data_IF_379502118445
#
_entry.id   IF_379502118445
#
_cell.length_a   1.000
_cell.length_b   1.000
_cell.length_c   1.000
_cell.angle_alpha   90.00
_cell.angle_beta   90.00
_cell.angle_gamma   90.00
#
_symmetry.space_group_name_H-M   'P 1'
#
loop_
_entity.id
_entity.type
_entity.pdbx_description
1 polymer ?
#
# COMPACT_ATOMS: atom_id res chain seq x y z
N UNK A 1 -28.89 -10.62 12.41
CA UNK A 1 -27.48 -11.51 11.81
C UNK A 1 -26.42 -10.26 12.51
N UNK A 2 -26.02 -11.15 13.47
CA UNK A 2 -24.76 -10.05 14.27
C UNK A 2 -23.43 -9.70 12.67
N UNK A 3 -23.41 -8.83 12.70
CA UNK A 3 -22.43 -8.21 11.82
C UNK A 3 -21.33 -7.96 12.10
N UNK A 4 -21.19 -8.16 13.29
CA UNK A 4 -19.76 -7.72 13.82
C UNK A 4 -19.45 -9.32 15.16
N UNK A 5 -18.36 -9.56 15.17
CA UNK A 5 -17.54 -10.87 15.93
C UNK A 5 -16.96 -9.62 17.06
N UNK A 6 -17.07 -10.43 18.61
CA UNK A 6 -16.36 -10.36 19.09
C UNK A 6 -14.42 -10.49 19.04
N UNK A 7 -13.85 -9.90 18.79
CA UNK A 7 -12.05 -9.98 18.66
C UNK A 7 -11.47 -10.02 19.99
N UNK A 8 -10.37 -10.75 20.08
CA UNK A 8 -9.80 -10.90 21.41
C UNK A 8 -8.44 -11.01 21.16
N UNK A 9 -7.18 -10.10 21.73
CA UNK A 9 -5.89 -9.63 21.08
C UNK A 9 -5.39 -9.46 22.96
N UNK A 10 -4.10 -10.47 22.65
CA UNK A 10 -3.06 -10.41 24.03
C UNK A 10 -2.31 -9.62 23.65
N UNK A 11 -2.17 -8.24 23.99
CA UNK A 11 -1.17 -7.16 23.60
C UNK A 11 -0.11 -7.22 24.95
N UNK A 12 1.69 -7.11 24.17
CA UNK A 12 2.82 -6.34 25.03
C UNK A 12 2.80 -4.93 24.78
N UNK A 13 2.78 -4.42 26.05
CA UNK A 13 2.60 -2.84 25.78
C UNK A 13 4.57 -2.35 25.97
N UNK A 14 4.61 -2.01 24.68
CA UNK A 14 5.78 -1.28 24.32
C UNK A 14 5.50 0.02 24.61
N UNK A 15 5.16 0.98 24.51
CA UNK A 15 5.41 2.45 24.95
C UNK A 15 3.79 2.60 25.30
N UNK A 16 3.35 3.75 26.15
CA UNK A 16 2.24 4.10 25.92
C UNK A 16 2.39 6.13 26.39
N UNK A 17 1.03 6.56 26.36
CA UNK A 17 0.62 7.58 26.55
C UNK A 17 -0.46 8.11 27.25
N UNK A 18 -0.83 8.76 28.62
CA UNK A 18 0.17 9.10 29.38
C UNK A 18 0.98 8.22 29.27
N UNK A 19 2.55 8.33 29.74
CA UNK A 19 3.44 7.33 30.57
C UNK A 19 2.89 6.85 31.57
N UNK A 20 2.53 7.48 32.21
CA UNK A 20 2.13 6.75 33.51
C UNK A 20 0.60 5.85 33.45
N UNK A 21 0.26 5.49 32.25
CA UNK A 21 -1.56 4.57 32.15
C UNK A 21 -1.64 3.02 32.21
N UNK A 22 0.06 2.53 31.67
CA UNK A 22 0.30 1.05 31.53
C UNK A 22 2.03 1.24 31.25
N UNK A 23 2.58 0.18 32.19
CA UNK A 23 3.77 0.04 32.26
C UNK A 23 4.49 -0.71 30.87
N UNK A 24 5.30 -0.16 30.41
CA UNK A 24 5.77 -0.92 28.92
C UNK A 24 6.25 -2.36 30.02
N UNK A 25 6.20 -3.57 28.83
CA UNK A 25 6.84 -4.72 29.15
C UNK A 25 5.61 -5.58 29.70
N UNK A 26 4.33 -5.06 30.30
CA UNK A 26 3.28 -5.74 30.49
C UNK A 26 2.33 -5.90 29.56
N UNK A 27 1.74 -6.82 29.81
CA UNK A 27 0.27 -7.96 28.75
C UNK A 27 -1.01 -7.46 29.27
N UNK A 28 -1.54 -7.10 28.67
CA UNK A 28 -3.10 -6.74 28.68
C UNK A 28 -3.73 -7.22 27.96
N UNK A 29 -5.23 -7.54 28.05
CA UNK A 29 -5.93 -8.02 26.89
C UNK A 29 -6.61 -6.96 26.46
N UNK A 30 -6.99 -7.38 25.52
CA UNK A 30 -7.50 -6.20 24.45
C UNK A 30 -9.42 -7.10 24.15
N UNK A 31 -10.27 -6.40 24.30
CA UNK A 31 -11.90 -7.11 23.30
C UNK A 31 -11.95 -5.96 22.68
N UNK A 32 -11.77 -6.41 21.37
CA UNK A 32 -12.73 -5.46 20.25
C UNK A 32 -13.57 -5.76 19.45
N UNK A 33 -14.38 -4.94 18.49
CA UNK A 33 -15.17 -5.81 17.45
C UNK A 33 -14.54 -5.86 16.21
N UNK A 34 -14.60 -6.79 15.58
CA UNK A 34 -14.42 -6.90 14.13
C UNK A 34 -15.54 -7.33 13.03
N UNK A 35 -15.13 -7.15 11.38
CA UNK A 35 -16.02 -7.77 10.87
C UNK A 35 -15.67 -9.25 10.13
N UNK A 36 -16.80 -10.10 10.56
CA UNK A 36 -16.43 -11.65 9.77
C UNK A 36 -15.37 -11.64 8.94
N UNK A 37 -14.70 -12.32 8.47
CA UNK A 37 -14.29 -12.78 7.03
C UNK A 37 -14.44 -12.01 6.03
N UNK A 38 -15.89 -12.70 5.71
CA UNK A 38 -16.57 -12.41 4.22
C UNK A 38 -17.10 -11.37 4.08
N UNK A 39 -17.17 -10.05 5.42
CA UNK A 39 -17.88 -9.00 5.27
C UNK A 39 -16.87 -7.72 5.16
N UNK A 40 -15.55 -7.66 4.63
CA UNK A 40 -14.43 -6.71 4.02
C UNK A 40 -14.83 -5.89 3.66
N UNK A 41 -16.14 -5.87 2.87
CA UNK A 41 -16.88 -4.66 1.89
C UNK A 41 -17.87 -3.79 2.10
N UNK A 42 -18.16 -4.02 3.53
CA UNK A 42 -19.35 -2.86 3.96
C UNK A 42 -18.51 -2.06 5.24
N UNK A 43 -19.61 -0.87 5.18
CA UNK A 43 -19.17 0.18 6.53
C UNK A 43 -19.13 -0.93 7.66
N UNK A 44 -18.07 -0.73 8.65
CA UNK A 44 -17.95 -1.32 9.81
C UNK A 44 -16.51 -1.30 10.81
N UNK A 45 -16.59 -1.80 11.71
CA UNK A 45 -15.49 -1.77 12.31
C UNK A 45 -14.16 -2.10 11.52
N UNK A 46 -13.08 -1.26 11.26
CA UNK A 46 -12.28 -2.13 10.20
C UNK A 46 -10.58 -1.53 10.90
N UNK A 47 -10.93 -2.82 12.33
CA UNK A 47 -9.77 -2.97 13.25
C UNK A 47 -9.47 -4.22 12.10
N UNK A 48 -7.85 -3.86 11.75
CA UNK A 48 -7.24 -5.24 10.54
C UNK A 48 -7.03 -6.19 11.43
N UNK A 49 -7.40 -7.06 11.30
CA UNK A 49 -6.75 -8.39 12.13
C UNK A 49 -5.82 -8.13 12.47
N UNK A 50 -5.72 -8.60 14.08
CA UNK A 50 -4.35 -8.15 14.85
C UNK A 50 -3.52 -9.86 15.00
N UNK A 51 -2.97 -9.44 13.68
CA UNK A 51 -1.67 -11.23 13.50
C UNK A 51 -0.78 -11.16 14.84
N UNK A 52 -0.24 -11.96 15.45
CA UNK A 52 1.20 -12.04 16.31
C UNK A 52 2.17 -11.69 15.70
N UNK A 53 2.86 -11.19 16.21
CA UNK A 53 4.03 -10.22 15.66
C UNK A 53 3.80 -8.44 14.97
N UNK A 54 2.30 -8.22 14.99
CA UNK A 54 2.41 -6.91 14.70
C UNK A 54 2.11 -5.85 15.59
N UNK A 55 2.68 -5.02 15.16
CA UNK A 55 2.60 -3.64 16.42
C UNK A 55 1.90 -2.74 15.83
N UNK A 56 1.42 -2.00 16.68
CA UNK A 56 0.45 -0.66 16.26
C UNK A 56 -0.11 0.04 17.77
N UNK A 57 -0.46 0.82 17.25
CA UNK A 57 -0.70 1.95 18.57
C UNK A 57 -2.34 1.50 18.09
N UNK A 58 -2.80 1.40 19.88
CA UNK A 58 -4.03 1.17 20.25
C UNK A 58 -4.41 2.01 21.36
N UNK A 59 -5.75 3.04 20.12
CA UNK A 59 -6.13 3.90 21.33
C UNK A 59 -7.86 3.50 22.47
N UNK A 60 -6.95 3.70 23.72
CA UNK A 60 -7.74 2.82 25.00
C UNK A 60 -8.66 3.73 25.43
N UNK A 61 -9.55 2.85 25.96
CA UNK A 61 -10.94 4.03 26.74
C UNK A 61 -10.72 3.98 27.81
N UNK A 62 -10.47 4.39 29.14
CA UNK A 62 -10.19 4.43 30.50
C UNK A 62 -10.67 3.29 30.71
N UNK A 63 -9.77 2.59 31.70
CA UNK A 63 -10.21 0.94 31.84
C UNK A 63 -10.19 1.31 34.29
N UNK A 64 -11.18 1.20 34.31
CA UNK A 64 -10.92 1.42 35.97
C UNK A 64 -10.88 0.07 37.08
N UNK A 65 -10.30 -0.90 36.32
CA UNK A 65 -9.67 -2.27 36.89
C UNK A 65 -9.27 -3.17 36.01
N UNK A 66 -8.24 -2.12 35.46
CA UNK A 66 -6.72 -2.54 34.84
C UNK A 66 -6.66 -4.24 35.17
N UNK A 67 -6.86 -4.48 36.14
CA UNK A 67 -5.84 -6.02 36.64
C UNK A 67 -7.47 -7.14 36.33
N UNK A 68 -8.60 -6.75 36.30
CA UNK A 68 -9.41 -7.93 36.58
C UNK A 68 -10.22 -7.72 34.70
N UNK A 69 -10.52 -6.26 34.48
CA UNK A 69 -11.19 -6.39 33.34
C UNK A 69 -10.28 -5.99 31.68
N UNK A 70 -10.84 -6.54 30.84
CA UNK A 70 -10.21 -6.38 29.29
C UNK A 70 -10.74 -4.86 28.92
N UNK A 71 -8.73 -4.67 28.13
CA UNK A 71 -9.37 -3.15 27.55
C UNK A 71 -10.11 -3.43 26.46
N UNK A 72 -10.89 -1.87 26.17
CA UNK A 72 -11.13 -1.58 25.03
C UNK A 72 -11.06 -0.37 24.03
N UNK A 73 -10.82 -0.67 22.73
CA UNK A 73 -10.70 0.57 22.03
C UNK A 73 -11.42 1.79 22.05
N UNK A 74 -11.65 2.98 21.74
CA UNK A 74 -11.84 4.06 21.80
C UNK A 74 -13.23 4.30 21.05
N UNK A 75 -13.20 3.72 19.80
CA UNK A 75 -13.60 3.70 19.01
C UNK A 75 -13.87 2.10 18.79
N UNK A 76 -15.50 1.83 18.23
CA UNK A 76 -15.86 0.37 18.35
C UNK A 76 -16.10 0.15 16.67
N UNK A 77 -16.14 1.29 15.52
CA UNK A 77 -16.32 1.32 14.42
C UNK A 77 -15.87 2.50 13.95
N UNK A 78 -15.31 2.26 12.42
CA UNK A 78 -14.52 3.25 12.18
C UNK A 78 -13.40 2.96 10.98
N UNK A 79 -12.86 3.73 9.94
CA UNK A 79 -11.59 3.60 8.99
C UNK A 79 -10.50 3.80 10.14
N UNK A 80 -9.49 3.12 9.92
CA UNK A 80 -7.98 3.19 11.05
C UNK A 80 -7.63 3.56 12.45
N UNK A 81 -8.99 2.84 12.92
CA UNK A 81 -9.27 2.28 14.30
C UNK A 81 -7.48 2.48 15.42
N UNK A 82 -6.82 1.73 14.75
CA UNK A 82 -5.55 1.36 15.13
C UNK A 82 -4.86 1.84 14.45
N UNK A 83 -3.35 2.09 14.48
CA UNK A 83 -2.57 3.15 13.79
C UNK A 83 -1.45 1.93 13.71
N UNK A 84 -0.63 1.57 12.50
CA UNK A 84 0.87 0.20 12.52
C UNK A 84 1.60 1.25 13.11
N UNK A 85 2.65 0.66 13.61
CA UNK A 85 3.44 1.15 14.55
C UNK A 85 4.67 0.22 14.16
N UNK A 86 6.18 0.85 14.70
CA UNK A 86 6.94 0.01 14.41
C UNK A 86 7.53 -0.41 15.95
N UNK A 87 8.06 -1.46 16.52
CA UNK A 87 9.02 -2.41 17.82
C UNK A 87 9.91 -0.96 18.34
N UNK A 88 11.03 -0.80 17.32
CA UNK A 88 11.81 -0.07 17.53
C UNK A 88 11.98 0.98 18.68
N UNK A 89 12.75 1.38 19.36
CA UNK A 89 13.03 2.82 20.16
C UNK A 89 12.35 4.06 20.13
N UNK A 90 11.72 4.66 20.89
CA UNK A 90 11.26 5.88 20.66
C UNK A 90 11.87 6.68 19.66
N UNK A 91 11.82 7.39 18.56
CA UNK A 91 13.04 8.33 17.75
C UNK A 91 12.98 9.61 18.47
N UNK A 92 11.77 9.99 19.20
CA UNK A 92 11.47 11.03 20.08
C UNK A 92 11.85 11.22 21.58
N UNK A 93 12.39 11.41 22.08
CA UNK A 93 12.96 11.11 23.25
C UNK A 93 12.40 12.02 24.77
N UNK A 94 11.82 13.39 24.06
CA UNK A 94 11.37 14.31 24.74
C UNK A 94 9.64 13.71 24.95
N UNK A 95 9.15 13.80 26.15
CA UNK A 95 7.83 13.01 26.95
C UNK A 95 6.87 14.48 25.66
N UNK A 96 5.87 13.58 24.95
CA UNK A 96 4.95 14.29 24.52
C UNK A 96 4.17 14.84 24.98
N UNK A 97 3.44 16.53 24.92
CA UNK A 97 2.44 17.10 26.10
C UNK A 97 1.32 16.79 25.52
N UNK A 98 0.66 15.91 24.47
CA UNK A 98 -0.32 15.45 23.96
C UNK A 98 -0.31 14.20 23.71
N UNK A 99 -1.40 13.33 23.71
CA UNK A 99 -1.97 12.77 22.62
C UNK A 99 -1.62 12.73 21.36
N UNK A 100 -1.92 14.17 20.89
CA UNK A 100 -1.70 14.21 19.06
C UNK A 100 0.02 14.21 18.74
N UNK A 101 0.19 15.18 19.73
CA UNK A 101 1.94 15.15 19.45
C UNK A 101 2.45 13.80 19.50
N UNK A 102 1.98 12.98 20.48
CA UNK A 102 2.65 11.08 20.88
C UNK A 102 2.68 10.49 19.43
N UNK A 103 1.22 10.48 18.74
CA UNK A 103 1.12 9.94 17.33
C UNK A 103 1.56 10.50 16.40
N UNK A 104 1.40 11.61 16.38
CA UNK A 104 2.89 12.31 14.99
C UNK A 104 4.17 11.84 15.22
N UNK A 105 4.63 11.62 16.37
CA UNK A 105 5.96 11.08 17.22
C UNK A 105 5.96 10.17 16.08
N UNK A 106 5.05 8.98 16.62
CA UNK A 106 5.40 7.85 16.47
C UNK A 106 4.68 6.82 14.70
N UNK A 107 4.30 8.08 14.33
CA UNK A 107 3.77 7.53 12.57
C UNK A 107 5.40 8.42 11.71
N UNK A 108 5.55 9.39 13.01
CA UNK A 108 6.72 9.91 12.00
C UNK A 108 8.06 8.62 12.77
N UNK A 109 8.43 8.34 13.52
CA UNK A 109 9.07 6.87 13.93
C UNK A 109 8.95 5.64 12.56
N UNK A 110 7.84 5.57 12.22
CA UNK A 110 7.29 4.40 11.20
C UNK A 110 8.12 4.93 9.59
N UNK A 111 7.36 6.34 9.41
CA UNK A 111 8.03 6.22 8.33
C UNK A 111 9.85 6.89 8.04
N UNK A 112 10.22 7.38 8.72
CA UNK A 112 11.46 7.83 8.85
C UNK A 112 12.28 6.51 9.10
N UNK A 113 12.17 5.66 9.70
CA UNK A 113 13.10 4.21 10.82
C UNK A 113 12.56 2.70 10.53
N UNK A 114 10.99 2.64 10.04
CA UNK A 114 10.30 1.60 9.64
C UNK A 114 11.01 0.68 8.46
N UNK A 115 10.68 -0.55 8.36
CA UNK A 115 10.90 -1.46 7.04
C UNK A 115 10.01 -0.63 5.54
N UNK A 116 10.29 -1.47 4.47
CA UNK A 116 9.87 -0.93 3.66
C UNK A 116 7.84 -1.22 3.60
N UNK A 117 7.90 -2.22 4.26
CA UNK A 117 6.51 -2.66 4.54
C UNK A 117 5.97 -2.35 5.57
N UNK A 118 6.70 -2.28 6.78
CA UNK A 118 5.91 -1.42 7.99
C UNK A 118 5.82 0.16 7.45
N UNK A 119 6.67 0.83 6.74
CA UNK A 119 6.13 2.34 6.21
C UNK A 119 4.90 2.42 5.00
N UNK A 120 4.97 1.10 4.53
CA UNK A 120 3.98 1.09 3.19
C UNK A 120 2.48 0.98 4.29
N UNK A 121 2.40 0.36 5.09
CA UNK A 121 1.29 -0.11 6.17
C UNK A 121 0.78 1.39 6.63
N UNK A 122 1.88 2.21 7.29
CA UNK A 122 1.82 3.58 7.83
C UNK A 122 1.04 4.62 6.60
N UNK A 123 1.76 4.22 5.59
CA UNK A 123 1.25 5.32 4.01
C UNK A 123 -0.20 4.98 3.81
N UNK A 124 -0.26 3.54 4.07
CA UNK A 124 -1.87 3.12 3.26
C UNK A 124 -2.99 3.71 4.70
N UNK A 125 -2.80 3.84 5.93
CA UNK A 125 -3.22 4.23 6.90
C UNK A 125 -3.20 5.63 6.72
N UNK A 126 -2.01 6.10 6.32
CA UNK A 126 -2.38 7.78 6.17
C UNK A 126 -3.09 7.62 5.09
N UNK A 127 -3.21 7.41 3.76
CA UNK A 127 -4.04 7.70 2.41
C UNK A 127 -5.67 7.98 3.34
N UNK A 128 -6.14 7.47 3.92
CA UNK A 128 -7.72 7.36 4.73
C UNK A 128 -7.37 8.43 5.93
N UNK A 129 -6.83 9.00 6.02
CA UNK A 129 -6.68 10.09 6.73
C UNK A 129 -6.49 11.94 6.63
N UNK A 130 -7.18 12.60 7.18
CA UNK A 130 -7.17 13.94 6.33
C UNK A 130 -6.09 14.79 7.03
N UNK A 131 -5.00 14.50 5.81
CA UNK A 131 -3.43 15.23 6.65
C UNK A 131 -3.04 17.07 6.55
N UNK A 132 -4.20 17.67 5.95
CA UNK A 132 -3.83 18.55 5.54
C UNK A 132 -3.73 19.60 7.04
N UNK A 133 -4.24 19.43 8.08
CA UNK A 133 -4.18 19.71 9.71
C UNK A 133 -2.89 19.39 10.02
N UNK A 134 -1.86 18.54 9.46
CA UNK A 134 -0.78 17.79 10.31
C UNK A 134 0.70 18.09 9.17
N UNK A 135 0.02 18.38 7.99
CA UNK A 135 1.20 17.65 6.72
C UNK A 135 2.49 18.61 7.19
N UNK A 136 2.59 19.73 7.55
CA UNK A 136 3.48 20.48 7.77
C UNK A 136 4.35 20.39 8.90
N UNK A 137 3.75 20.32 10.14
CA UNK A 137 4.13 19.48 11.13
C UNK A 137 4.88 18.17 11.13
N UNK A 138 4.39 17.26 10.74
CA UNK A 138 4.69 15.90 10.14
C UNK A 138 6.14 16.05 9.19
N UNK A 139 6.10 16.75 7.88
CA UNK A 139 7.24 17.47 7.23
C UNK A 139 8.47 17.75 8.26
N UNK A 140 8.57 18.44 8.97
CA UNK A 140 8.76 19.09 10.17
C UNK A 140 9.78 17.95 10.68
N UNK A 141 9.00 17.27 11.40
CA UNK A 141 9.43 16.13 12.40
C UNK A 141 10.52 14.81 11.41
N UNK A 142 9.75 14.55 10.07
CA UNK A 142 10.71 13.99 9.43
C UNK A 142 12.04 14.73 8.56
N UNK A 143 11.76 15.92 8.58
CA UNK A 143 13.24 16.44 8.20
C UNK A 143 14.17 16.25 9.87
N UNK A 144 13.85 16.44 10.90
CA UNK A 144 14.38 16.49 11.99
C UNK A 144 15.30 14.57 11.95
N UNK A 145 13.85 13.70 12.02
CA UNK A 145 14.61 11.63 11.94
C UNK A 145 15.49 11.73 10.94
N UNK A 146 15.02 12.40 9.31
CA UNK A 146 15.85 11.85 8.60
C UNK A 146 17.09 12.23 8.07
N UNK A 147 17.63 13.45 9.04
CA UNK A 147 18.56 14.34 8.78
C UNK A 147 19.43 14.73 7.32
N UNK A 148 18.11 15.14 6.30
CA UNK A 148 18.64 14.87 4.86
C UNK A 148 19.07 13.46 4.54
N UNK A 149 18.49 12.36 5.07
CA UNK A 149 18.83 11.07 4.17
C UNK A 149 17.53 11.31 2.93
N UNK A 150 18.12 11.59 1.56
CA UNK A 150 17.30 11.38 0.37
C UNK A 150 17.00 10.53 0.05
N UNK A 151 17.67 9.30 0.04
CA UNK A 151 17.19 7.88 -0.25
C UNK A 151 15.98 7.57 0.71
N UNK A 152 15.73 7.69 1.74
CA UNK A 152 14.63 7.70 2.91
C UNK A 152 13.34 8.54 2.35
N UNK A 153 13.47 10.01 1.87
CA UNK A 153 12.99 10.61 1.75
C UNK A 153 12.34 10.34 0.24
N UNK A 154 12.87 10.17 -0.54
CA UNK A 154 12.41 9.43 -2.03
C UNK A 154 11.23 8.00 -1.26
N UNK A 155 11.95 7.14 -0.62
CA UNK A 155 11.40 5.74 -0.31
C UNK A 155 9.61 6.40 0.77
N UNK A 156 9.47 7.64 1.66
CA UNK A 156 8.72 7.68 2.25
C UNK A 156 7.58 8.67 1.01
N UNK A 157 8.13 9.23 -0.23
CA UNK A 157 6.96 9.83 -1.05
C UNK A 157 6.52 8.62 -1.58
N UNK A 158 7.53 7.26 -2.41
CA UNK A 158 7.10 6.64 -2.99
C UNK A 158 5.80 6.00 -2.63
N UNK A 159 5.88 5.79 -1.14
CA UNK A 159 5.12 4.82 -0.30
C UNK A 159 3.83 6.00 -0.24
N UNK A 160 3.85 7.03 0.20
CA UNK A 160 2.90 7.81 0.38
C UNK A 160 2.16 8.29 -0.89
N UNK A 161 3.26 8.62 -2.14
CA UNK A 161 1.98 8.44 -3.18
C UNK A 161 1.78 6.91 -3.82
N UNK A 162 2.39 6.09 -3.87
CA UNK A 162 1.67 4.77 -4.00
C UNK A 162 0.67 3.84 -2.93
N UNK A 163 0.05 5.03 -1.70
CA UNK A 163 -1.23 4.49 -1.36
C UNK A 163 -2.01 5.29 -1.47
N UNK A 164 -2.29 6.46 -2.10
CA UNK A 164 -3.50 6.97 -2.65
C UNK A 164 -4.59 6.41 -3.05
N UNK A 165 -5.49 7.11 -2.85
CA UNK A 165 -6.76 6.49 -3.91
C UNK A 165 -6.78 6.63 -5.37
N UNK A 166 -7.48 6.41 -5.72
CA UNK A 166 -7.76 7.28 -7.31
C UNK A 166 -9.26 7.59 -7.29
N UNK A 167 -9.19 9.05 -8.07
CA UNK A 167 -8.29 9.75 -9.09
C UNK A 167 -7.07 10.10 -7.88
N UNK A 168 -5.83 9.76 -8.54
CA UNK A 168 -4.93 10.42 -7.75
C UNK A 168 -4.12 11.70 -8.85
N UNK A 169 -3.48 12.40 -7.49
CA UNK A 169 -2.03 13.37 -8.57
C UNK A 169 -1.11 13.03 -9.00
N UNK A 170 -1.16 13.30 -10.11
CA UNK A 170 0.54 13.10 -10.59
C UNK A 170 1.47 13.90 -10.01
N UNK A 171 2.80 12.89 -10.23
CA UNK A 171 4.09 13.81 -10.03
C UNK A 171 4.36 14.88 -10.17
N UNK A 172 3.71 15.55 -11.09
CA UNK A 172 3.88 16.99 -11.61
C UNK A 172 2.83 17.78 -11.10
N UNK A 173 1.52 17.38 -10.72
CA UNK A 173 0.71 17.82 -10.29
C UNK A 173 0.94 18.27 -8.63
N UNK A 174 1.40 17.10 -8.01
CA UNK A 174 2.24 17.93 -6.66
C UNK A 174 2.83 18.63 -6.72
N UNK A 175 4.30 18.98 -7.56
CA UNK A 175 5.28 19.26 -7.90
C UNK A 175 4.56 20.76 -7.80
N UNK A 176 3.56 20.77 -8.41
CA UNK A 176 3.15 22.32 -9.09
C UNK A 176 2.37 23.13 -7.97
N UNK A 177 2.09 21.88 -6.86
CA UNK A 177 1.62 23.18 -5.38
C UNK A 177 -0.14 23.17 -5.59
N UNK A 178 -0.54 22.82 -6.90
CA UNK A 178 -1.78 23.64 -6.98
C UNK A 178 -3.07 22.24 -6.18
N UNK A 179 -2.09 21.34 -5.19
CA UNK A 179 -3.67 20.36 -5.08
C UNK A 179 -4.19 21.17 -4.00
N UNK A 180 -3.07 21.34 -3.05
CA UNK A 180 -3.19 21.93 -1.34
C UNK A 180 -4.10 23.36 -1.72
N UNK A 181 -4.49 24.05 -2.84
CA UNK A 181 -5.84 25.42 -2.37
C UNK A 181 -6.68 24.83 -2.68
N UNK A 182 -7.52 23.40 -2.03
CA UNK A 182 -8.60 23.07 -1.94
C UNK A 182 -8.77 23.08 -0.31
N UNK A 183 -9.38 23.74 0.15
CA UNK A 183 -9.65 23.43 1.69
C UNK A 183 -10.50 22.34 2.28
N UNK A 184 -10.80 21.32 1.46
CA UNK A 184 -11.74 20.37 1.58
C UNK A 184 -10.42 19.15 2.36
N UNK A 185 -10.66 18.17 3.12
CA UNK A 185 -10.14 17.09 4.06
C UNK A 185 -9.26 16.62 2.82
N UNK A 186 -8.19 16.67 2.08
CA UNK A 186 -7.33 15.79 1.61
C UNK A 186 -6.43 14.75 1.99
N UNK A 187 -6.37 13.70 1.90
CA UNK A 187 -5.41 12.99 2.46
C UNK A 187 -4.55 13.15 1.96
N UNK A 188 -3.88 13.58 1.12
CA UNK A 188 -2.75 13.46 -0.03
C UNK A 188 -1.46 14.61 0.72
N UNK A 189 -2.10 15.69 1.28
CA UNK A 189 -1.31 17.01 1.43
C UNK A 189 0.26 16.71 1.92
N UNK A 190 0.24 15.51 2.71
CA UNK A 190 1.85 15.12 3.53
C UNK A 190 2.58 14.62 2.00
N UNK A 191 1.56 13.56 0.88
CA UNK A 191 2.18 13.61 -0.25
C UNK A 191 2.95 14.53 -0.94
N UNK A 192 1.93 15.84 -1.09
CA UNK A 192 2.58 16.76 -1.89
C UNK A 192 3.34 17.25 -1.26
N UNK A 193 3.85 17.27 0.13
CA UNK A 193 4.95 18.16 0.23
C UNK A 193 6.80 16.98 0.54
N UNK A 194 6.29 15.84 0.50
CA UNK A 194 7.29 15.10 0.55
C UNK A 194 7.46 15.45 -1.07
N UNK A 195 6.91 15.00 -1.45
CA UNK A 195 7.24 15.65 -3.45
C UNK A 195 7.67 16.84 -3.94
N UNK A 196 7.33 17.58 -2.66
CA UNK A 196 7.68 19.12 -3.48
C UNK A 196 9.32 19.49 -3.20
N UNK A 197 9.39 18.24 -2.01
CA UNK A 197 10.97 18.12 -1.50
C UNK A 197 11.71 17.44 -2.55
N UNK A 198 11.28 16.16 -2.98
CA UNK A 198 12.38 15.59 -4.01
C UNK A 198 12.70 16.10 -5.26
N UNK A 199 11.48 17.16 -5.48
CA UNK A 199 11.48 17.55 -6.97
C UNK A 199 12.24 18.73 -6.96
N UNK A 200 12.39 19.66 -6.10
CA UNK A 200 13.79 20.38 -5.88
C UNK A 200 15.05 19.82 -6.82
N UNK A 201 16.13 18.88 -6.26
CA UNK A 201 17.09 18.07 -6.78
C UNK A 201 16.64 17.69 -8.28
N UNK A 202 18.12 18.21 -9.24
CA UNK A 202 17.55 17.43 -10.67
C UNK A 202 17.65 16.01 -11.14
N UNK A 203 18.16 15.34 -10.11
CA UNK A 203 17.88 14.25 -10.15
C UNK A 203 16.80 13.21 -9.30
N UNK A 204 15.92 14.21 -8.71
CA UNK A 204 14.66 13.73 -8.25
C UNK A 204 14.06 12.81 -8.54
N UNK A 205 13.87 13.01 -9.45
CA UNK A 205 12.76 12.56 -10.50
C UNK A 205 13.33 10.95 -11.06
N UNK A 206 14.50 10.88 -11.47
CA UNK A 206 15.16 8.70 -11.42
C UNK A 206 15.42 8.62 -10.46
N UNK A 207 15.63 8.87 -9.34
CA UNK A 207 15.67 8.51 -8.00
C UNK A 207 14.19 7.97 -7.23
N UNK A 208 12.88 9.02 -7.82
CA UNK A 208 11.81 8.55 -7.27
C UNK A 208 11.22 7.15 -8.67
N UNK A 209 11.64 7.74 -9.72
CA UNK A 209 10.90 6.29 -10.39
C UNK A 209 11.47 5.06 -10.22
N UNK A 210 13.45 5.00 -9.61
CA UNK A 210 14.08 3.76 -9.41
C UNK A 210 13.28 3.45 -7.84
N UNK A 211 13.24 4.29 -7.18
CA UNK A 211 12.51 4.17 -6.39
C UNK A 211 11.03 3.18 -5.76
N UNK A 212 10.00 3.73 -6.67
CA UNK A 212 8.55 3.51 -7.15
C UNK A 212 8.87 2.18 -7.49
N UNK A 213 9.43 1.93 -8.43
CA UNK A 213 10.06 0.47 -8.59
C UNK A 213 10.39 -0.04 -8.05
N UNK A 214 11.03 0.02 -6.82
CA UNK A 214 11.54 -0.93 -5.71
C UNK A 214 10.26 -1.16 -4.86
N UNK A 215 9.56 -0.48 -4.54
CA UNK A 215 8.41 -0.67 -3.58
C UNK A 215 7.08 -1.88 -4.53
N UNK A 216 7.55 -1.99 -5.45
CA UNK A 216 6.57 -2.71 -6.73
C UNK A 216 6.40 -3.56 -6.33
N UNK A 217 7.05 -4.74 -5.59
CA UNK A 217 6.86 -6.21 -5.02
C UNK A 217 5.65 -5.58 -3.55
N UNK A 218 5.62 -4.45 -3.02
CA UNK A 218 4.42 -4.74 -2.08
C UNK A 218 3.19 -3.67 -2.50
N UNK A 219 3.48 -2.90 -3.28
CA UNK A 219 2.15 -1.65 -3.69
C UNK A 219 2.78 -2.22 -4.85
N UNK A 220 2.13 -3.02 -6.00
CA UNK A 220 2.18 -2.53 -7.45
C UNK A 220 0.91 -2.02 -8.43
N UNK A 221 -0.12 -2.03 -7.97
CA UNK A 221 -1.31 -0.85 -8.09
C UNK A 221 -0.54 0.26 -7.73
N UNK A 222 -0.34 0.67 -6.69
CA UNK A 222 0.09 2.00 -6.66
C UNK A 222 0.74 2.74 -7.34
N UNK A 223 2.18 2.08 -7.45
CA UNK A 223 3.53 1.93 -8.27
C UNK A 223 2.90 2.34 -9.59
N UNK A 224 2.12 1.22 -10.02
CA UNK A 224 1.99 1.06 -11.71
C UNK A 224 1.10 2.72 -12.05
N UNK A 225 0.24 3.35 -11.02
CA UNK A 225 -0.92 3.81 -11.63
C UNK A 225 0.30 5.51 -11.67
N UNK A 226 1.30 5.50 -10.29
CA UNK A 226 2.13 6.19 -10.19
C UNK A 226 3.03 6.65 -11.45
N UNK A 227 3.69 5.78 -12.21
CA UNK A 227 4.67 5.91 -12.80
C UNK A 227 3.93 5.61 -14.31
N UNK A 228 3.19 5.98 -14.58
CA UNK A 228 2.09 5.90 -15.78
C UNK A 228 2.71 7.96 -16.38
N UNK A 229 2.93 8.40 -15.74
CA UNK A 229 3.03 9.86 -16.12
C UNK A 229 4.85 9.40 -16.80
N UNK A 230 5.63 8.96 -16.67
CA UNK A 230 7.22 8.72 -16.75
C UNK A 230 7.16 7.50 -17.97
N UNK A 231 6.05 7.31 -18.26
CA UNK A 231 5.72 6.15 -19.47
C UNK A 231 6.82 6.24 -20.84
N UNK A 232 7.35 7.42 -20.78
CA UNK A 232 8.14 7.54 -21.99
C UNK A 232 10.21 7.89 -21.41
N UNK A 233 10.35 8.19 -20.24
CA UNK A 233 11.66 8.42 -19.41
C UNK A 233 12.31 6.73 -19.89
N UNK A 234 13.70 7.31 -19.83
CA UNK A 234 14.63 5.94 -20.59
C UNK A 234 14.76 5.52 -19.39
N UNK A 235 14.93 5.71 -18.29
CA UNK A 235 15.09 5.29 -17.18
C UNK A 235 14.06 3.97 -16.56
N UNK A 236 12.85 4.80 -16.54
CA UNK A 236 11.81 3.89 -16.17
C UNK A 236 11.79 2.82 -17.39
N UNK A 237 11.79 3.08 -18.45
CA UNK A 237 11.94 1.83 -19.67
C UNK A 237 12.63 0.61 -19.18
N UNK A 238 14.03 1.09 -19.11
CA UNK A 238 15.54 0.24 -18.94
C UNK A 238 15.58 -0.60 -17.67
N UNK A 239 14.83 0.38 -16.54
CA UNK A 239 14.68 -0.55 -15.17
C UNK A 239 13.56 -1.60 -15.24
N UNK A 240 12.42 -0.97 -15.58
CA UNK A 240 11.30 -2.31 -15.93
C UNK A 240 11.92 -3.55 -16.85
N UNK A 241 12.41 -2.99 -17.73
CA UNK A 241 12.89 -4.02 -18.93
C UNK A 241 13.65 -5.28 -18.00
N UNK A 242 14.64 -4.92 -17.22
CA UNK A 242 15.71 -5.79 -16.92
C UNK A 242 14.66 -6.27 -15.81
N UNK A 243 13.84 -6.37 -14.73
CA UNK A 243 12.71 -6.04 -13.85
C UNK A 243 11.96 -7.04 -14.01
N UNK A 244 11.52 -6.94 -15.23
CA UNK A 244 10.61 -8.12 -16.42
C UNK A 244 11.33 -9.47 -16.98
N UNK A 245 13.06 -9.10 -17.24
CA UNK A 245 13.72 -10.19 -17.36
C UNK A 245 14.15 -11.11 -16.45
N UNK A 246 14.01 -10.52 -15.08
CA UNK A 246 14.55 -10.77 -13.55
C UNK A 246 12.95 -11.58 -13.04
N UNK A 247 12.04 -11.86 -13.65
CA UNK A 247 11.07 -12.06 -13.24
C UNK A 247 10.49 -11.22 -12.00
N UNK A 248 10.61 -9.97 -11.45
CA UNK A 248 10.60 -9.67 -10.60
C UNK A 248 9.41 -9.03 -9.77
N UNK A 249 8.77 -9.72 -8.86
CA UNK A 249 7.44 -9.31 -8.08
C UNK A 249 7.49 -7.72 -8.61
N UNK A 250 6.17 -7.92 -8.82
CA UNK A 250 5.21 -6.66 -8.93
C UNK A 250 5.50 -5.93 -10.52
N UNK A 251 6.72 -6.35 -11.13
CA UNK A 251 7.02 -5.50 -12.55
C UNK A 251 6.23 -5.64 -13.35
N UNK A 252 5.48 -7.02 -13.65
CA UNK A 252 4.47 -6.92 -15.04
C UNK A 252 3.12 -5.81 -14.49
N UNK A 253 2.49 -6.05 -13.60
CA UNK A 253 1.43 -5.07 -12.92
C UNK A 253 1.99 -3.75 -13.60
N UNK A 254 3.43 -3.30 -13.03
CA UNK A 254 3.75 -1.67 -13.66
C UNK A 254 3.60 -1.58 -15.24
N UNK A 255 4.25 -2.46 -15.71
CA UNK A 255 4.83 -2.77 -17.06
C UNK A 255 2.83 -2.79 -17.81
N UNK A 256 1.76 -3.62 -17.12
CA UNK A 256 0.56 -3.26 -18.09
C UNK A 256 0.10 -1.60 -17.96
N UNK A 257 0.27 -0.69 -16.57
CA UNK A 257 0.23 0.76 -16.29
C UNK A 257 0.93 1.04 -17.43
N UNK A 258 2.16 1.18 -17.61
CA UNK A 258 3.06 2.01 -18.27
C UNK A 258 2.99 1.45 -19.75
N UNK A 259 2.24 0.44 -20.40
CA UNK A 259 2.08 0.22 -21.17
C UNK A 259 0.31 0.66 -22.14
N UNK A 260 -0.20 0.92 -20.65
CA UNK A 260 -1.95 1.97 -21.34
C UNK A 260 -1.27 3.27 -21.21
N UNK A 261 -0.23 3.54 -20.87
CA UNK A 261 0.41 5.15 -20.94
C UNK A 261 1.02 5.16 -22.31
N UNK A 262 1.07 4.04 -23.19
CA UNK A 262 1.46 4.40 -24.86
C UNK A 262 2.88 3.59 -24.60
N UNK A 263 3.53 2.94 -23.80
CA UNK A 263 4.97 2.83 -23.38
C UNK A 263 4.73 1.32 -24.61
N UNK A 264 5.47 1.18 -25.55
CA UNK A 264 5.85 -0.13 -26.89
C UNK A 264 6.59 -1.11 -26.61
N UNK A 265 8.09 -0.28 -26.15
CA UNK A 265 9.11 -1.12 -26.03
C UNK A 265 9.47 -2.03 -24.96
N UNK A 266 8.84 -2.06 -23.89
CA UNK A 266 8.49 -2.99 -23.29
C UNK A 266 7.43 -4.29 -23.30
N UNK A 267 6.47 -4.10 -24.45
CA UNK A 267 5.34 -5.28 -24.47
C UNK A 267 6.15 -6.53 -24.75
N UNK A 268 6.97 -6.80 -25.72
CA UNK A 268 7.19 -8.41 -26.16
C UNK A 268 8.21 -8.94 -24.57
N UNK A 269 8.82 -8.19 -24.06
CA UNK A 269 9.18 -8.72 -22.69
C UNK A 269 7.97 -9.01 -21.45
N UNK A 270 6.95 -7.91 -21.44
CA UNK A 270 6.39 -8.03 -20.83
C UNK A 270 5.16 -9.09 -21.19
N UNK A 271 4.94 -9.57 -22.17
CA UNK A 271 4.55 -10.69 -22.70
C UNK A 271 4.76 -11.73 -22.45
N UNK A 272 5.80 -12.08 -22.97
CA UNK A 272 6.85 -13.54 -22.67
C UNK A 272 6.55 -13.80 -20.90
N UNK A 273 6.92 -12.74 -20.21
CA UNK A 273 6.63 -12.76 -18.78
C UNK A 273 5.10 -13.36 -18.27
N UNK A 274 4.11 -12.20 -19.29
CA UNK A 274 2.91 -12.59 -18.46
C UNK A 274 2.14 -14.00 -18.94
N UNK A 275 2.74 -15.10 -20.13
CA UNK A 275 2.54 -16.09 -20.70
C UNK A 275 3.54 -17.17 -19.57
N UNK A 276 4.54 -17.04 -19.07
CA UNK A 276 5.44 -17.37 -18.35
C UNK A 276 4.35 -17.40 -16.56
N UNK A 277 3.98 -16.48 -16.02
CA UNK A 277 2.66 -16.68 -15.24
C UNK A 277 1.61 -17.16 -15.52
N UNK A 278 0.39 -17.08 -16.69
CA UNK A 278 -0.58 -17.86 -16.38
C UNK A 278 -0.68 -19.08 -17.02
N UNK A 279 0.98 -20.03 -16.86
CA UNK A 279 1.22 -21.36 -16.37
C UNK A 279 1.94 -21.29 -15.25
N UNK A 280 2.30 -20.97 -14.62
CA UNK A 280 2.50 -21.07 -13.06
C UNK A 280 1.41 -20.87 -12.28
N UNK A 281 0.70 -22.24 -11.43
CA UNK A 281 0.02 -21.86 -10.58
C UNK A 281 0.72 -21.56 -8.73
N UNK A 282 1.91 -21.00 -8.91
CA UNK A 282 2.06 -20.74 -7.62
C UNK A 282 2.46 -18.87 -7.31
N UNK A 283 1.64 -18.53 -8.75
CA UNK A 283 1.62 -16.85 -9.09
C UNK A 283 0.82 -16.19 -7.50
N UNK A 284 1.05 -14.84 -7.28
CA UNK A 284 -0.08 -14.46 -6.41
C UNK A 284 -0.87 -13.73 -7.36
N UNK A 285 -2.01 -13.54 -6.45
CA UNK A 285 -3.39 -12.96 -7.68
C UNK A 285 -3.50 -12.04 -8.37
N UNK A 286 -2.30 -11.24 -7.99
CA UNK A 286 -2.30 -9.97 -8.34
C UNK A 286 -1.55 -9.92 -9.73
N UNK A 287 -0.43 -11.06 -9.72
CA UNK A 287 0.73 -11.36 -10.95
C UNK A 287 -0.46 -12.11 -11.69
N UNK A 288 -1.32 -12.99 -11.19
CA UNK A 288 -1.88 -13.64 -12.48
C UNK A 288 -3.38 -12.55 -12.83
N UNK A 289 -3.32 -11.82 -12.42
CA UNK A 289 -4.19 -10.44 -12.76
C UNK A 289 -3.69 -9.84 -14.00
N UNK A 290 -2.29 -9.02 -13.41
CA UNK A 290 -1.91 -8.37 -14.76
C UNK A 290 -1.47 -9.45 -15.68
N UNK A 291 -0.81 -10.51 -15.51
CA UNK A 291 -0.56 -11.06 -16.40
C UNK A 291 -1.96 -11.48 -18.00
N UNK A 292 -2.80 -11.89 -17.27
CA UNK A 292 -4.14 -12.20 -17.77
C UNK A 292 -4.49 -10.70 -18.53
N UNK A 293 -4.72 -9.83 -17.71
CA UNK A 293 -4.53 -8.04 -18.81
C UNK A 293 -3.48 -7.83 -19.58
N UNK A 294 -2.20 -7.79 -19.69
CA UNK A 294 -1.21 -8.07 -20.06
C UNK A 294 -1.43 -8.74 -21.75
N UNK A 295 -1.87 -9.83 -21.57
CA UNK A 295 -2.56 -10.66 -22.64
C UNK A 295 -3.67 -10.45 -23.53
N UNK A 296 -4.65 -10.09 -22.71
CA UNK A 296 -6.14 -9.62 -23.23
C UNK A 296 -5.48 -8.45 -24.06
N UNK A 297 -5.11 -7.72 -23.48
CA UNK A 297 -5.19 -6.10 -23.95
C UNK A 297 -4.04 -5.70 -25.12
N UNK A 298 -2.55 -6.38 -24.84
CA UNK A 298 -1.94 -5.95 -25.77
C UNK A 298 -1.34 -7.49 -26.37
N UNK A 299 -2.01 -8.45 -26.08
CA UNK A 299 -1.22 -9.82 -26.98
C UNK A 299 -1.88 -9.90 -28.54
N UNK A 300 -1.46 -10.55 -29.33
CA UNK A 300 -1.91 -11.03 -30.34
C UNK A 300 -2.94 -11.85 -30.81
N UNK A 301 -3.79 -12.50 -31.38
CA UNK A 301 -4.71 -13.70 -31.27
C UNK A 301 -3.73 -14.64 -31.30
N UNK A 302 -2.41 -15.08 -31.18
CA UNK A 302 -1.84 -16.58 -30.83
C UNK A 302 -1.59 -16.05 -29.28
N UNK A 303 -1.19 -15.09 -28.91
CA UNK A 303 -0.78 -15.18 -27.49
C UNK A 303 -2.16 -15.07 -26.37
N UNK A 304 -3.31 -14.77 -27.29
CA UNK A 304 -4.86 -14.73 -26.62
C UNK A 304 -5.30 -16.14 -26.27
N UNK A 305 -5.23 -16.80 -27.49
CA UNK A 305 -5.66 -18.06 -27.75
C UNK A 305 -4.26 -19.30 -26.39
N UNK A 306 -3.45 -18.89 -26.68
CA UNK A 306 -2.47 -19.30 -24.81
C UNK A 306 -2.96 -19.34 -24.00
N UNK A 307 -3.55 -17.57 -23.33
CA UNK A 307 -4.86 -17.78 -22.01
C UNK A 307 -5.91 -18.92 -22.28
N UNK A 308 -6.63 -18.93 -23.44
CA UNK A 308 -7.45 -19.60 -23.40
C UNK A 308 -7.11 -21.34 -23.14
N UNK A 309 -5.84 -21.74 -23.57
CA UNK A 309 -5.41 -22.89 -23.43
C UNK A 309 -4.96 -23.36 -22.06
N UNK A 310 -4.67 -22.32 -21.62
CA UNK A 310 -4.05 -22.34 -20.03
C UNK A 310 -5.47 -22.49 -19.57
N UNK A 311 -6.49 -21.89 -19.41
CA UNK A 311 -7.75 -21.86 -18.94
C UNK A 311 -8.49 -22.98 -19.15
N UNK A 312 -8.49 -23.66 -20.26
CA UNK A 312 -9.16 -25.18 -20.37
C UNK A 312 -7.75 -26.22 -20.01
N UNK A 313 -6.43 -26.12 -19.52
CA UNK A 313 -6.06 -26.98 -19.41
C UNK A 313 -6.26 -26.68 -17.83
N UNK A 314 -6.57 -25.97 -17.07
CA UNK A 314 -6.29 -25.57 -14.81
C UNK A 314 -8.02 -26.18 -15.19
N UNK A 315 -9.20 -25.68 -15.72
CA UNK A 315 -10.53 -26.51 -15.77
C UNK A 315 -10.16 -27.67 -14.28
N UNK A 316 -9.22 -28.70 -15.14
CA UNK A 316 -9.64 -29.83 -14.28
C UNK A 316 -8.24 -30.45 -13.93
N UNK A 317 -6.96 -29.57 -13.63
CA UNK A 317 -6.05 -30.16 -12.85
C UNK A 317 -6.05 -28.91 -11.80
N UNK A 318 -6.39 -27.81 -11.58
CA UNK A 318 -5.95 -26.90 -10.17
C UNK A 318 -7.25 -26.10 -10.42
N UNK A 319 -8.17 -26.52 -9.48
CA UNK A 319 -9.34 -25.39 -9.71
C UNK A 319 -9.41 -24.11 -9.20
N UNK A 320 -8.40 -23.78 -8.60
CA UNK A 320 -8.09 -22.64 -7.77
C UNK A 320 -6.99 -21.51 -8.78
N UNK A 321 -6.54 -22.02 -9.14
CA UNK A 321 -5.31 -21.26 -10.45
C UNK A 321 -6.56 -21.06 -11.58
N UNK A 322 -7.45 -22.34 -12.48
CA UNK A 322 -8.37 -22.12 -12.78
C UNK A 322 -9.43 -20.37 -12.65
N UNK A 323 -9.72 -20.83 -11.85
CA UNK A 323 -11.25 -19.72 -11.00
C UNK A 323 -10.36 -18.12 -11.33
N UNK A 324 -8.70 -18.07 -11.16
CA UNK A 324 -7.65 -17.34 -10.84
C UNK A 324 -7.88 -16.27 -12.02
N UNK A 325 -7.49 -17.44 -13.24
CA UNK A 325 -7.04 -16.94 -15.43
C UNK A 325 -8.48 -16.75 -15.37
N UNK A 326 -9.77 -17.50 -15.10
CA UNK A 326 -11.08 -16.80 -15.28
C UNK A 326 -11.59 -15.67 -15.27
N UNK A 327 -11.72 -15.46 -13.67
CA UNK A 327 -12.27 -14.25 -13.36
C UNK A 327 -11.01 -13.16 -13.48
N UNK A 328 -10.05 -13.47 -13.99
CA UNK A 328 -9.32 -12.12 -14.48
C UNK A 328 -8.99 -11.68 -15.98
N UNK A 329 -10.14 -12.81 -16.53
CA UNK A 329 -10.29 -12.44 -17.98
C UNK A 329 -11.34 -11.69 -18.30
N UNK A 330 -12.38 -12.45 -17.70
CA UNK A 330 -14.02 -11.87 -18.13
C UNK A 330 -14.67 -10.68 -18.02
N UNK A 331 -14.04 -9.51 -17.36
CA UNK A 331 -14.46 -8.55 -16.69
C UNK A 331 -13.48 -7.06 -17.05
N UNK A 332 -13.82 -6.79 -18.31
CA UNK A 332 -13.17 -5.55 -19.23
C UNK A 332 -13.71 -5.00 -19.49
N UNK A 333 -15.10 -5.15 -20.35
CA UNK A 333 -15.84 -4.48 -21.13
C UNK A 333 -14.96 -4.89 -23.11
N UNK A 334 -13.90 -5.79 -23.39
CA UNK A 334 -13.36 -5.69 -24.19
C UNK A 334 -13.91 -7.09 -25.11
N UNK A 335 -13.59 -6.76 -26.36
CA UNK A 335 -14.33 -7.59 -27.58
C UNK A 335 -13.87 -9.26 -27.26
N UNK A 336 -12.51 -9.51 -26.56
CA UNK A 336 -11.83 -10.84 -26.75
C UNK A 336 -12.45 -11.28 -25.12
N UNK A 337 -12.86 -10.93 -24.35
CA UNK A 337 -14.27 -11.57 -23.50
C UNK A 337 -14.88 -12.56 -23.92
N UNK A 338 -15.45 -12.31 -25.20
CA UNK A 338 -16.54 -13.09 -25.52
C UNK A 338 -15.93 -14.55 -26.01
N UNK A 339 -15.01 -14.44 -26.19
CA UNK A 339 -14.24 -15.97 -26.91
C UNK A 339 -14.21 -17.00 -25.41
N UNK A 340 -13.85 -15.87 -24.17
CA UNK A 340 -13.57 -16.40 -22.83
C UNK A 340 -14.90 -17.58 -22.37
N UNK A 341 -16.06 -16.63 -22.69
CA UNK A 341 -17.43 -17.53 -22.38
C UNK A 341 -17.50 -18.25 -23.57
N UNK A 342 -16.84 -18.75 -24.71
CA UNK A 342 -17.35 -20.32 -25.31
C UNK A 342 -16.72 -21.32 -25.81
#
# INVERSE_FOLDING_TARGET
>A
MKRTVLGRAELLVLRTFPLSAIRSGEHIQLDYEQLADESSRMNGPDVPPLHPGSTFIVPLKSNPKPASDAWRLIADEGIGTVIPAIEGEALFPMQSKSGREYLLQEVASALSRGTREEMLREASYLAFQTTNGYAFEMTKLLAIAMNGDTERWALVTASLVSSLGIPRPTIADFASGKYGMNPSSWPGSLAETTVQRMARPNDGKNELIHTFLNVSDLNEWGTGGALQEFAREPSLVEELHSMLESWRPGSLYVACDVMKAGQTKIVATAMATALGYVNDPSKSHSEIQAACWVIRDFGTDAQFNQLLRAIRKYRYQDRKHYDELWRNTIWSDNDRERAVLC
#
